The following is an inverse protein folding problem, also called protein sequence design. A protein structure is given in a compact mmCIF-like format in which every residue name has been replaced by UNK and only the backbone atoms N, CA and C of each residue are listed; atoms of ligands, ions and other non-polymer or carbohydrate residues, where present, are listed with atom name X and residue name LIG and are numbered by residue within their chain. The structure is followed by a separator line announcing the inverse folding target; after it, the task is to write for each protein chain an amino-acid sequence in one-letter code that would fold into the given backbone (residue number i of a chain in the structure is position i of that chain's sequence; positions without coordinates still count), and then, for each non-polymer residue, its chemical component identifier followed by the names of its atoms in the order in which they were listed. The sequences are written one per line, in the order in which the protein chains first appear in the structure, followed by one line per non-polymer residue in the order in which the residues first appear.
data_IF_841834438814
#
_entry.id   IF_841834438814
#
_cell.length_a   1.000
_cell.length_b   1.000
_cell.length_c   1.000
_cell.angle_alpha   90.00
_cell.angle_beta   90.00
_cell.angle_gamma   90.00
#
_symmetry.space_group_name_H-M   'P 1'
#
loop_
_entity.id
_entity.type
_entity.pdbx_description
1 polymer ?
#
# COMPACT_ATOMS: atom_id res chain seq x y z
N UNK A 1 10.39 -17.45 6.79
CA UNK A 1 8.87 -17.25 6.47
C UNK A 1 8.75 -16.12 5.47
N UNK A 2 7.76 -16.00 4.75
CA UNK A 2 7.77 -14.83 3.48
C UNK A 2 7.28 -13.76 4.49
N UNK A 3 7.83 -12.53 3.81
CA UNK A 3 7.24 -11.31 4.29
C UNK A 3 5.61 -11.19 3.49
N UNK A 4 4.47 -10.81 4.34
CA UNK A 4 3.17 -10.21 4.06
C UNK A 4 3.05 -8.98 4.43
N UNK A 5 2.03 -8.29 3.35
CA UNK A 5 1.79 -6.58 3.33
C UNK A 5 0.20 -6.86 2.81
N UNK A 6 -0.25 -6.26 3.53
CA UNK A 6 -1.85 -5.76 3.00
C UNK A 6 -2.45 -4.47 3.26
N UNK A 7 -2.32 -3.92 1.86
CA UNK A 7 -2.47 -2.41 1.60
C UNK A 7 -3.95 -2.04 0.81
N UNK A 8 -4.54 -1.28 1.46
CA UNK A 8 -5.83 -0.75 1.06
C UNK A 8 -5.90 1.02 1.12
N UNK A 9 -6.84 1.31 0.25
CA UNK A 9 -6.77 2.60 -0.14
C UNK A 9 -8.01 3.46 -0.26
N UNK A 10 -8.72 4.63 -0.09
CA UNK A 10 -9.62 5.04 0.29
C UNK A 10 -9.46 6.33 -0.80
N UNK A 11 -10.92 6.63 -1.38
CA UNK A 11 -10.66 7.98 -2.38
C UNK A 11 -11.84 8.57 -2.24
N UNK A 12 -12.04 10.12 -2.02
CA UNK A 12 -13.16 10.83 -2.51
C UNK A 12 -13.17 11.52 -3.53
N UNK A 13 -14.11 11.50 -4.89
CA UNK A 13 -14.09 12.04 -6.11
C UNK A 13 -14.64 13.74 -5.62
N UNK A 14 -15.36 13.89 -5.18
CA UNK A 14 -15.93 15.18 -4.68
C UNK A 14 -14.91 16.02 -4.05
N UNK A 15 -14.48 15.53 -2.89
CA UNK A 15 -13.24 16.55 -2.14
C UNK A 15 -11.71 16.46 -2.84
N UNK A 16 -11.61 15.38 -3.86
CA UNK A 16 -10.17 14.84 -4.36
C UNK A 16 -8.94 14.51 -3.16
N UNK A 17 -9.54 13.91 -1.92
CA UNK A 17 -8.52 13.18 -0.78
C UNK A 17 -8.92 12.37 -0.95
N UNK A 18 -7.97 11.50 -0.58
CA UNK A 18 -7.33 10.39 -0.41
C UNK A 18 -6.89 9.68 0.65
N UNK A 19 -6.87 8.67 1.35
CA UNK A 19 -6.13 8.22 2.47
C UNK A 19 -5.85 6.65 2.12
N UNK A 20 -4.39 6.18 2.22
CA UNK A 20 -4.43 4.61 2.47
C UNK A 20 -3.45 4.20 3.76
N UNK A 21 -3.67 2.36 3.98
CA UNK A 21 -2.74 2.43 5.16
C UNK A 21 -1.92 0.82 4.68
N UNK A 22 -0.90 0.74 5.42
CA UNK A 22 -0.50 -0.62 5.38
C UNK A 22 -0.31 -1.29 6.67
N UNK A 23 -0.39 -2.84 6.52
CA UNK A 23 -0.34 -3.59 7.73
C UNK A 23 0.85 -4.68 7.06
N UNK A 24 1.96 -5.12 7.76
CA UNK A 24 3.17 -6.16 7.42
C UNK A 24 3.56 -6.40 8.78
N UNK A 25 3.35 -7.91 8.42
CA UNK A 25 4.41 -9.10 8.91
C UNK A 25 5.35 -9.36 8.20
N UNK A 26 6.76 -9.43 9.32
CA UNK A 26 8.02 -9.84 9.26
C UNK A 26 8.25 -10.58 10.33
N UNK A 27 8.58 -12.03 9.67
CA UNK A 27 8.75 -13.04 10.74
C UNK A 27 7.48 -12.81 12.13
N UNK A 28 7.69 -12.41 13.34
CA UNK A 28 6.68 -12.71 14.52
C UNK A 28 6.78 -11.05 14.15
N UNK A 29 7.27 -9.93 13.91
CA UNK A 29 6.71 -8.76 13.85
C UNK A 29 5.93 -7.81 12.89
N UNK A 30 5.08 -7.21 14.10
CA UNK A 30 3.95 -6.83 12.78
C UNK A 30 3.96 -5.04 13.52
N UNK A 31 3.55 -4.44 11.64
CA UNK A 31 3.89 -3.13 11.91
C UNK A 31 2.72 -2.33 10.84
N UNK A 32 2.86 -0.81 11.09
CA UNK A 32 1.50 -0.60 9.83
C UNK A 32 1.72 1.47 10.08
N UNK A 33 1.40 1.65 8.93
CA UNK A 33 1.58 3.09 8.58
C UNK A 33 0.19 3.53 8.00
N UNK A 34 -0.68 4.28 8.31
CA UNK A 34 -1.57 5.28 7.43
C UNK A 34 -1.45 6.67 7.14
N UNK A 35 -1.72 7.04 5.99
CA UNK A 35 -1.62 8.46 5.43
C UNK A 35 -2.51 8.62 4.25
N UNK A 36 -2.41 10.13 4.37
CA UNK A 36 -3.46 10.75 3.15
C UNK A 36 -3.13 12.33 2.95
N UNK A 37 -3.46 12.68 1.61
CA UNK A 37 -3.68 14.02 1.16
C UNK A 37 -4.93 14.42 0.20
N UNK A 38 -4.79 15.36 0.24
CA UNK A 38 -5.73 16.90 -0.60
C UNK A 38 -5.18 16.64 -2.34
N UNK A 39 -6.00 17.09 -2.98
CA UNK A 39 -5.42 16.98 -4.51
C UNK A 39 -4.99 16.01 -4.89
N UNK A 40 -5.36 14.90 -4.76
CA UNK A 40 -4.32 13.70 -5.08
C UNK A 40 -5.84 12.47 -6.05
N UNK A 41 -5.06 11.45 -6.47
CA UNK A 41 -5.94 10.54 -7.15
C UNK A 41 -5.36 9.20 -6.75
N UNK A 42 -6.80 8.46 -7.36
CA UNK A 42 -6.59 6.63 -6.51
C UNK A 42 -5.14 6.46 -6.93
N UNK A 43 -4.64 6.39 -8.16
CA UNK A 43 -3.58 5.49 -7.52
C UNK A 43 -2.30 6.38 -7.45
N UNK A 44 -1.83 7.52 -7.05
CA UNK A 44 -1.05 8.02 -6.46
C UNK A 44 -1.10 7.27 -4.71
N UNK A 45 -2.03 6.98 -4.21
CA UNK A 45 -2.75 6.72 -2.91
C UNK A 45 -1.68 4.96 -2.96
N UNK A 46 -2.52 4.37 -3.93
CA UNK A 46 -2.08 3.07 -4.45
C UNK A 46 -0.75 2.93 -4.18
N UNK A 47 0.43 3.99 -5.05
CA UNK A 47 1.91 4.15 -5.38
C UNK A 47 2.23 4.55 -4.23
N UNK A 48 1.67 5.46 -3.09
CA UNK A 48 2.29 5.78 -2.07
C UNK A 48 2.01 4.79 -0.96
N UNK A 49 1.07 4.05 -0.80
CA UNK A 49 1.10 2.78 0.23
C UNK A 49 2.13 1.68 0.02
N UNK A 50 2.11 1.54 -1.47
CA UNK A 50 3.12 0.57 -1.92
C UNK A 50 4.75 0.95 -1.50
N UNK A 51 4.85 1.98 -1.73
CA UNK A 51 6.07 2.93 -1.35
C UNK A 51 6.29 2.18 -0.43
N UNK A 52 5.56 3.28 0.49
CA UNK A 52 5.77 3.31 2.34
C UNK A 52 6.08 1.72 3.23
N UNK A 53 5.37 0.66 2.45
CA UNK A 53 5.20 -0.68 2.94
C UNK A 53 6.56 -1.12 2.51
N UNK A 54 6.79 -1.17 1.31
CA UNK A 54 7.99 -1.62 1.27
C UNK A 54 9.35 -1.39 1.47
N UNK A 55 9.40 0.14 1.99
CA UNK A 55 10.74 0.79 2.88
C UNK A 55 10.90 -0.05 4.10
N UNK A 56 12.31 -0.12 3.95
CA UNK A 56 13.19 -0.90 4.92
C UNK A 56 12.85 -2.17 5.46
N UNK A 57 11.84 -2.64 4.41
CA UNK A 57 12.20 -4.24 4.01
C UNK A 57 13.44 -5.03 3.30
N UNK A 58 13.61 -5.91 3.61
CA UNK A 58 14.96 -6.30 2.93
C UNK A 58 14.31 -7.44 1.91
N UNK A 59 15.61 -7.48 0.71
CA UNK A 59 15.73 -8.19 -0.59
C UNK A 59 14.72 -9.68 -0.17
N UNK A 60 13.89 -10.03 -1.03
CA UNK A 60 13.73 -11.03 -0.62
C UNK A 60 12.04 -11.49 -1.20
N UNK A 61 11.32 -12.49 -0.71
CA UNK A 61 10.02 -13.13 -0.80
C UNK A 61 9.20 -12.07 -0.34
N UNK A 62 7.92 -11.36 -1.00
CA UNK A 62 6.73 -10.89 -0.11
C UNK A 62 6.11 -11.14 -0.51
N UNK A 63 4.59 -11.19 -0.60
CA UNK A 63 3.20 -11.61 -0.67
C UNK A 63 2.70 -10.22 0.43
N UNK A 64 2.23 -9.85 -1.52
CA UNK A 64 1.70 -8.19 -1.69
C UNK A 64 -0.04 -8.52 -1.29
N UNK A 65 -1.24 -7.97 -0.76
CA UNK A 65 -2.08 -8.11 -0.91
C UNK A 65 -2.69 -6.25 -1.02
N UNK A 66 -3.36 -6.25 -2.30
CA UNK A 66 -3.74 -4.83 -2.33
C UNK A 66 -5.36 -4.71 -3.22
N UNK A 67 -5.68 -3.56 -3.32
CA UNK A 67 -6.74 -3.32 -3.38
C UNK A 67 -6.79 -2.72 -4.97
N UNK A 68 -6.13 -1.62 -5.93
CA UNK A 68 -5.46 -1.18 -6.76
C UNK A 68 -4.45 -2.16 -7.71
N UNK A 69 -5.76 -2.94 -8.76
CA UNK A 69 -5.05 -3.98 -9.74
C UNK A 69 -4.30 -3.92 -10.82
N UNK A 70 -4.20 -1.72 -11.41
CA UNK A 70 -3.85 -1.69 -11.79
C UNK A 70 -2.03 -1.38 -11.26
N UNK A 71 -1.73 -0.65 -10.35
CA UNK A 71 -0.15 -0.67 -9.93
C UNK A 71 0.17 -1.70 -8.83
N UNK A 72 -1.02 -2.96 -9.23
CA UNK A 72 -0.22 -4.28 -8.17
C UNK A 72 0.50 -5.17 -9.86
N UNK A 73 -0.56 -5.02 -11.06
CA UNK A 73 -0.04 -5.75 -12.25
C UNK A 73 1.09 -4.93 -12.66
N UNK A 74 1.66 -3.52 -12.99
CA UNK A 74 2.66 -2.43 -13.50
C UNK A 74 3.64 -2.76 -12.47
N UNK A 75 3.47 -2.96 -11.10
CA UNK A 75 4.90 -3.20 -10.56
C UNK A 75 4.71 -4.57 -9.98
N UNK A 76 4.38 -5.64 -10.38
CA UNK A 76 5.02 -6.82 -10.93
C UNK A 76 5.81 -7.25 -12.19
N UNK A 77 5.04 -6.53 -13.07
CA UNK A 77 6.17 -6.53 -14.56
C UNK A 77 7.40 -5.66 -13.98
N UNK A 78 7.59 -4.83 -13.35
CA UNK A 78 8.19 -3.86 -12.89
C UNK A 78 9.66 -4.80 -11.78
N UNK A 79 9.05 -5.69 -11.51
CA UNK A 79 9.85 -6.50 -10.36
C UNK A 79 10.24 -7.76 -11.25
N UNK A 80 9.48 -8.35 -12.33
CA UNK A 80 10.25 -9.14 -13.15
C UNK A 80 10.88 -8.93 -14.65
N UNK A 81 11.31 -7.35 -13.79
CA UNK A 81 12.70 -6.80 -15.16
C UNK A 81 11.51 -6.64 -16.45
N UNK A 82 10.35 -6.42 -16.63
CA UNK A 82 9.27 -5.69 -17.58
C UNK A 82 8.34 -4.96 -17.46
N UNK A 83 9.72 -3.94 -17.53
CA UNK A 83 8.65 -2.93 -16.89
C UNK A 83 7.90 -1.94 -18.54
N UNK A 84 6.74 -1.60 -18.37
CA UNK A 84 5.77 -1.22 -19.18
C UNK A 84 6.78 -0.02 -20.48
N UNK A 85 6.56 -0.05 -21.27
CA UNK A 85 7.08 0.65 -22.53
C UNK A 85 5.77 0.87 -24.21
N UNK A 86 6.32 2.02 -24.20
CA UNK A 86 5.54 2.75 -25.26
C UNK A 86 3.99 3.05 -24.65
N UNK A 87 2.86 2.80 -25.11
CA UNK A 87 1.60 3.11 -24.88
C UNK A 87 1.58 2.68 -23.46
N UNK A 88 2.33 1.52 -23.07
CA UNK A 88 1.58 1.09 -21.85
C UNK A 88 2.36 1.37 -20.33
N UNK A 89 3.82 2.35 -21.10
CA UNK A 89 4.96 2.94 -19.96
C UNK A 89 3.47 4.10 -19.22
N UNK A 90 3.75 4.05 -17.80
CA UNK A 90 2.81 5.19 -17.16
C UNK A 90 3.49 6.83 -17.40
N UNK A 91 2.23 7.33 -17.51
CA UNK A 91 2.78 8.97 -18.05
C UNK A 91 2.63 10.11 -17.27
N UNK A 92 1.80 9.69 -15.83
CA UNK A 92 1.97 10.24 -14.64
C UNK A 92 2.50 9.69 -13.27
N UNK A 93 2.44 9.97 -12.36
CA UNK A 93 2.91 9.91 -11.04
C UNK A 93 4.57 9.52 -11.36
N UNK A 94 5.82 9.93 -12.06
CA UNK A 94 7.04 9.43 -12.48
C UNK A 94 7.50 9.53 -11.22
N UNK A 95 7.37 10.48 -10.71
CA UNK A 95 8.33 10.28 -9.29
C UNK A 95 8.06 9.09 -8.25
N UNK A 96 7.04 8.43 -8.36
CA UNK A 96 6.15 7.55 -7.36
C UNK A 96 6.75 6.12 -8.14
N UNK A 97 6.69 5.99 -9.21
CA UNK A 97 7.43 5.03 -10.36
C UNK A 97 8.75 4.50 -10.26
N UNK A 98 9.16 5.60 -10.24
CA UNK A 98 10.82 5.51 -10.07
C UNK A 98 11.11 5.00 -8.31
N UNK A 99 10.46 5.69 -7.63
CA UNK A 99 10.42 4.83 -5.65
C UNK A 99 10.47 4.04 -6.04
N UNK A 100 9.25 3.28 -6.49
CA UNK A 100 8.61 1.48 -6.49
C UNK A 100 9.64 1.03 -7.29
N UNK A 101 10.16 1.44 -8.14
CA UNK A 101 11.08 0.90 -8.52
C UNK A 101 12.26 0.22 -8.02
N UNK A 102 12.70 1.44 -7.32
CA UNK A 102 14.12 1.45 -6.48
C UNK A 102 13.79 0.39 -5.54
N UNK A 103 12.42 0.31 -4.62
CA UNK A 103 11.95 -0.15 -3.76
C UNK A 103 11.50 -1.97 -4.11
N UNK A 104 11.12 -2.35 -5.00
CA UNK A 104 10.77 -3.04 -5.26
C UNK A 104 12.80 -4.13 -6.10
N UNK A 105 13.70 -3.43 -6.40
CA UNK A 105 14.94 -4.09 -6.79
C UNK A 105 15.52 -5.13 -5.55
N UNK A 106 15.78 -6.11 -6.01
CA UNK A 106 16.11 -7.35 -5.25
C UNK A 106 15.13 -8.16 -4.51
N UNK A 107 13.66 -8.17 -4.44
CA UNK A 107 12.49 -8.58 -4.13
C UNK A 107 11.91 -9.36 -4.89
N UNK A 108 10.87 -10.12 -4.59
CA UNK A 108 10.65 -10.86 -5.48
C UNK A 108 8.77 -10.78 -5.04
N UNK A 109 7.81 -10.21 -5.41
CA UNK A 109 6.74 -9.80 -4.53
C UNK A 109 5.79 -10.89 -5.66
N UNK A 110 4.81 -11.44 -4.86
CA UNK A 110 3.71 -12.03 -5.37
C UNK A 110 2.51 -11.09 -4.98
N UNK A 111 1.73 -10.67 -6.07
CA UNK A 111 0.78 -9.82 -5.78
C UNK A 111 -0.32 -10.65 -5.92
N UNK A 112 -1.59 -9.78 -4.48
CA UNK A 112 -2.71 -11.01 -5.23
C UNK A 112 -3.76 -9.16 -4.44
N UNK A 113 -5.08 -9.26 -5.83
CA UNK A 113 -5.98 -8.57 -5.49
C UNK A 113 -6.74 -9.01 -4.31
N UNK A 114 -7.30 -7.87 -3.19
CA UNK A 114 -8.39 -8.02 -2.02
C UNK A 114 -8.98 -7.10 -2.29
N UNK A 115 -10.30 -7.07 -1.77
CA UNK A 115 -11.02 -6.35 -1.38
C UNK A 115 -10.96 -6.11 0.29
N UNK A 116 -11.61 -5.26 0.92
CA UNK A 116 -11.49 -5.72 2.23
C UNK A 116 -12.64 -6.72 2.83
N UNK A 117 -11.53 -7.15 3.97
CA UNK A 117 -12.30 -8.26 5.04
C UNK A 117 -12.36 -8.20 6.58
N UNK A 118 -13.28 -7.90 7.43
CA UNK A 118 -13.79 -7.98 8.78
C UNK A 118 -12.92 -8.92 9.36
N UNK A 119 -12.16 -10.14 8.32
CA UNK A 119 -12.11 -11.28 8.60
C UNK A 119 -9.83 -12.03 8.54
N UNK A 120 -9.65 -10.34 7.99
CA UNK A 120 -8.26 -10.63 7.23
C UNK A 120 -7.78 -9.18 7.65
N UNK A 121 -6.43 -8.86 7.76
CA UNK A 121 -5.91 -7.61 7.50
C UNK A 121 -5.92 -6.79 6.67
N UNK A 122 -6.60 -6.71 5.73
CA UNK A 122 -7.27 -5.66 4.49
C UNK A 122 -8.38 -5.25 5.06
N UNK A 123 -9.36 -5.57 5.81
CA UNK A 123 -10.59 -4.86 6.44
C UNK A 123 -9.70 -3.97 7.43
N UNK A 124 -8.60 -4.46 8.26
CA UNK A 124 -8.32 -3.39 9.52
C UNK A 124 -7.18 -2.07 8.43
N UNK A 125 -6.51 -2.57 7.41
CA UNK A 125 -6.01 -1.56 6.58
C UNK A 125 -6.98 -0.63 6.10
N UNK A 126 -8.26 -0.98 5.55
CA UNK A 126 -9.14 -0.36 5.18
C UNK A 126 -9.84 0.60 6.14
N UNK A 127 -10.01 0.53 7.33
CA UNK A 127 -10.85 1.07 7.86
C UNK A 127 -9.90 2.38 8.56
N UNK A 128 -8.15 2.14 8.82
CA UNK A 128 -7.39 2.93 8.72
C UNK A 128 -6.99 3.67 7.23
N UNK A 129 -7.25 3.20 6.01
CA UNK A 129 -7.42 4.10 4.64
C UNK A 129 -8.06 5.28 5.00
N UNK A 130 -9.72 5.04 5.44
CA UNK A 130 -10.87 5.68 5.44
C UNK A 130 -10.68 6.90 6.36
N UNK A 131 -10.32 6.18 7.85
CA UNK A 131 -9.53 7.13 9.01
C UNK A 131 -8.66 8.20 8.29
N UNK A 132 -7.24 8.00 7.41
CA UNK A 132 -6.71 8.69 7.05
C UNK A 132 -7.17 9.58 5.93
N UNK A 133 -7.90 9.40 5.06
CA UNK A 133 -8.51 10.03 3.69
C UNK A 133 -9.49 11.25 4.70
N UNK A 134 -10.02 10.68 5.81
CA UNK A 134 -11.07 11.52 6.80
C UNK A 134 -10.16 12.82 7.03
N UNK A 135 -8.99 12.92 8.14
CA UNK A 135 -7.82 13.58 8.43
C UNK A 135 -7.81 14.42 7.41
N UNK A 136 -7.28 13.53 6.09
CA UNK A 136 -6.59 14.06 5.03
C UNK A 136 -7.60 15.43 4.38
N UNK A 137 -8.97 15.39 4.67
CA UNK A 137 -10.15 15.99 3.99
C UNK A 137 -10.22 16.82 5.36
N UNK A 138 -10.09 16.31 6.51
CA UNK A 138 -10.55 17.59 7.37
C UNK A 138 -9.21 18.54 7.97
N UNK A 139 -8.23 18.10 7.81
CA UNK A 139 -6.62 19.18 8.52
C UNK A 139 -5.58 18.74 6.98
N UNK A 140 -5.82 18.49 6.08
CA UNK A 140 -4.66 18.61 4.93
C UNK A 140 -4.02 17.38 5.35
N UNK A 141 -2.44 17.02 4.57
CA UNK A 141 -1.39 15.93 4.53
C UNK A 141 -1.64 15.14 5.93
N UNK A 142 -1.93 14.08 5.71
CA UNK A 142 -1.68 12.98 6.69
C UNK A 142 -0.91 11.65 7.40
N UNK A 143 0.09 11.76 8.05
CA UNK A 143 0.78 10.43 7.82
C UNK A 143 0.81 9.54 9.48
N UNK A 144 0.34 8.84 9.94
CA UNK A 144 1.15 7.95 11.39
C UNK A 144 1.09 6.72 10.94
N UNK A 145 2.39 6.28 12.15
CA UNK A 145 2.48 4.92 12.93
C UNK A 145 0.94 4.19 13.10
N UNK A 146 0.72 3.18 13.07
CA UNK A 146 -0.68 2.01 13.33
C UNK A 146 -0.20 1.99 14.72
N UNK A 147 -0.54 2.22 15.81
CA UNK A 147 -0.36 1.86 17.24
C UNK A 147 -0.09 0.65 17.65
N UNK A 148 0.91 -0.06 17.96
CA UNK A 148 0.95 -1.47 18.38
C UNK A 148 -0.49 -2.16 19.09
N UNK A 149 -1.09 -1.38 20.01
CA UNK A 149 -2.13 -2.11 20.62
C UNK A 149 -3.02 -2.66 19.64
N UNK A 150 -2.96 -1.47 18.46
CA UNK A 150 -4.24 -1.60 17.28
C UNK A 150 -3.85 -2.57 16.49
N UNK A 151 -2.25 -3.09 16.25
CA UNK A 151 -1.78 -3.61 15.53
C UNK A 151 -1.85 -5.40 16.36
N UNK A 152 -1.82 -5.61 17.21
CA UNK A 152 -1.73 -6.49 18.00
C UNK A 152 -4.07 -7.20 17.93
N UNK A 153 -4.40 -6.44 17.59
CA UNK A 153 -6.13 -6.55 17.48
C UNK A 153 -6.58 -6.97 15.53
N UNK A 154 -5.83 -7.34 14.50
CA UNK A 154 -5.82 -7.53 13.76
C UNK A 154 -5.92 -9.01 13.28
N UNK A 155 -7.17 -9.12 12.84
CA UNK A 155 -7.39 -10.83 12.62
C UNK A 155 -6.54 -11.36 11.55
N UNK A 156 -5.77 -12.44 11.33
CA UNK A 156 -5.10 -13.38 10.70
C UNK A 156 -3.69 -13.05 10.77
N UNK A 157 -3.48 -11.86 11.37
CA UNK A 157 -1.83 -11.22 11.28
C UNK A 157 -0.82 -12.09 12.23
N UNK A 158 -1.24 -13.26 13.22
CA UNK A 158 -0.27 -13.76 13.91
C UNK A 158 -0.84 -15.26 13.75
N UNK A 159 -1.03 -15.85 12.44
CA UNK A 159 -1.29 -16.77 12.42
C UNK A 159 0.21 -17.64 12.10
#
# INVERSE_FOLDING_TARGET
MTDQIWIQTSFHPAFKCGGWAYVRRQGAEASGQAGGARYTTPQRMALTALVAALKGLPPGPVAIQMDDGAVARTAALIAAGRPPQGDAAPTEDLDLWAQLTAALAGRKPAFAIARPSKATPTGFAAAWAELARDKANAQGAFASAIPRPNLAKVPGLLL
#
